data_IF_766293703600
#
_entry.id   IF_766293703600
#
_cell.length_a   1.000
_cell.length_b   1.000
_cell.length_c   1.000
_cell.angle_alpha   90.00
_cell.angle_beta   90.00
_cell.angle_gamma   90.00
#
_symmetry.space_group_name_H-M   'P 1'
#
loop_
_entity.id
_entity.type
_entity.pdbx_description
1 polymer ?
#
# COMPACT_ATOMS: atom_id res chain seq x y z
N UNK A 1 -22.79 -7.78 1.28
CA UNK A 1 -22.33 -7.71 0.21
C UNK A 1 -22.14 -6.01 -0.65
N UNK A 2 -20.74 -5.90 -0.39
CA UNK A 2 -20.07 -4.52 -0.51
C UNK A 2 -21.07 -3.64 -1.56
N UNK A 3 -21.34 -2.67 -1.23
CA UNK A 3 -22.15 -2.27 -2.70
C UNK A 3 -21.22 -0.97 -3.16
N UNK A 4 -21.40 -0.82 -4.70
CA UNK A 4 -20.27 -0.94 -5.98
C UNK A 4 -19.93 0.75 -5.87
N UNK A 5 -18.97 2.08 -5.16
CA UNK A 5 -19.02 2.95 -5.07
C UNK A 5 -17.93 3.63 -6.29
N UNK A 6 -18.23 4.50 -6.79
CA UNK A 6 -17.22 5.33 -7.61
C UNK A 6 -17.60 6.71 -7.40
N UNK A 7 -16.46 7.46 -8.02
CA UNK A 7 -16.42 9.27 -8.03
C UNK A 7 -15.95 9.37 -9.68
N UNK A 8 -16.43 10.42 -10.11
CA UNK A 8 -16.31 11.16 -11.47
C UNK A 8 -15.33 12.51 -11.66
N UNK A 9 -14.43 11.87 -11.88
CA UNK A 9 -13.13 12.87 -11.78
C UNK A 9 -13.16 13.96 -13.28
N UNK A 10 -13.98 13.81 -14.08
CA UNK A 10 -14.70 14.26 -15.31
C UNK A 10 -15.22 15.71 -14.43
N UNK A 11 -15.97 15.94 -13.33
CA UNK A 11 -16.50 16.22 -12.50
C UNK A 11 -15.93 17.11 -11.74
N UNK A 12 -15.08 16.95 -11.30
CA UNK A 12 -13.73 17.36 -10.37
C UNK A 12 -14.28 16.77 -9.37
N UNK A 13 -14.72 15.78 -8.83
CA UNK A 13 -14.89 14.80 -8.03
C UNK A 13 -13.64 13.97 -7.75
N UNK A 14 -13.01 13.78 -6.62
CA UNK A 14 -11.91 13.11 -6.05
C UNK A 14 -12.43 12.55 -4.68
N UNK A 15 -13.10 12.87 -4.17
CA UNK A 15 -13.71 11.79 -3.10
C UNK A 15 -15.20 11.61 -3.08
N UNK A 16 -15.95 11.10 -2.53
CA UNK A 16 -16.71 11.23 -1.98
C UNK A 16 -17.65 11.17 -0.59
N UNK A 17 -17.82 12.54 0.03
CA UNK A 17 -17.84 12.28 1.34
C UNK A 17 -18.57 11.87 2.22
N UNK A 18 -19.99 11.37 1.62
CA UNK A 18 -20.76 10.66 2.29
C UNK A 18 -20.69 9.13 1.91
N UNK A 19 -20.25 8.59 1.11
CA UNK A 19 -19.73 7.43 1.30
C UNK A 19 -18.29 6.87 1.26
N UNK A 20 -17.56 7.98 1.80
CA UNK A 20 -16.00 7.81 1.67
C UNK A 20 -15.29 7.46 0.17
N UNK A 21 -15.64 6.86 -0.89
CA UNK A 21 -15.61 6.55 -1.64
C UNK A 21 -14.25 7.69 -2.52
N UNK A 22 -13.22 7.02 -2.43
CA UNK A 22 -11.84 7.61 -3.00
C UNK A 22 -10.81 6.02 -3.99
N UNK A 23 -10.44 6.64 -4.41
CA UNK A 23 -9.04 6.04 -5.24
C UNK A 23 -7.55 6.46 -4.98
N UNK A 24 -7.59 7.23 -3.62
CA UNK A 24 -6.12 7.87 -2.93
C UNK A 24 -5.45 6.86 -2.64
N UNK A 25 -6.32 4.84 -2.33
CA UNK A 25 -5.38 4.12 -1.70
C UNK A 25 -4.97 3.63 -2.87
N UNK A 26 -4.81 3.00 -4.42
CA UNK A 26 -4.82 2.62 -5.04
C UNK A 26 -3.54 3.19 -6.03
N UNK A 27 -3.45 4.86 -5.96
CA UNK A 27 -2.81 5.77 -6.64
C UNK A 27 -1.51 5.69 -5.14
N UNK A 28 -1.91 5.26 -3.95
CA UNK A 28 -0.48 5.49 -3.11
C UNK A 28 0.03 4.11 -3.41
N UNK A 29 -0.38 3.52 -3.39
CA UNK A 29 0.26 1.36 -4.04
C UNK A 29 1.14 2.11 -5.49
N UNK A 30 0.35 2.44 -6.27
CA UNK A 30 1.15 2.92 -7.51
C UNK A 30 2.43 3.98 -7.58
N UNK A 31 2.79 4.77 -6.50
CA UNK A 31 3.50 5.46 -5.79
C UNK A 31 4.59 4.99 -4.95
N UNK A 32 3.87 3.63 -4.55
CA UNK A 32 5.35 2.83 -3.90
C UNK A 32 5.71 2.19 -5.49
N UNK A 33 5.05 1.79 -5.68
CA UNK A 33 5.61 0.73 -7.01
C UNK A 33 6.80 1.75 -7.81
N UNK A 34 6.23 2.55 -8.42
CA UNK A 34 7.36 4.09 -8.76
C UNK A 34 8.44 3.96 -8.16
N UNK A 35 8.29 4.58 -6.59
CA UNK A 35 9.53 4.61 -5.88
C UNK A 35 10.23 3.48 -6.11
N UNK A 36 10.11 2.00 -6.00
CA UNK A 36 10.42 0.93 -5.57
C UNK A 36 11.30 1.08 -7.15
N UNK A 37 10.95 1.35 -8.30
CA UNK A 37 11.33 1.12 -9.68
C UNK A 37 12.48 1.87 -9.72
N UNK A 38 12.54 2.90 -9.32
CA UNK A 38 14.22 4.01 -9.23
C UNK A 38 14.33 3.90 -8.40
N UNK A 39 13.77 3.36 -6.97
CA UNK A 39 14.96 3.30 -5.83
C UNK A 39 15.93 2.03 -5.64
N UNK A 40 15.08 0.53 -5.83
CA UNK A 40 15.57 -0.43 -5.49
C UNK A 40 15.73 -1.57 -6.85
N UNK A 41 15.29 -1.10 -7.84
CA UNK A 41 14.94 -2.03 -9.31
C UNK A 41 15.97 -1.43 -9.74
N UNK A 42 16.84 -1.77 -10.78
CA UNK A 42 17.36 -1.16 -11.61
C UNK A 42 16.25 -1.60 -13.56
N UNK A 43 15.65 -2.64 -13.42
CA UNK A 43 14.57 -2.57 -14.36
C UNK A 43 13.60 -3.60 -13.57
N UNK A 44 12.05 -3.82 -13.56
CA UNK A 44 11.32 -4.29 -14.07
C UNK A 44 10.97 -5.17 -15.20
N UNK A 45 11.64 -6.67 -14.40
CA UNK A 45 11.08 -7.91 -15.89
C UNK A 45 10.13 -8.24 -15.64
N UNK A 46 9.38 -8.89 -17.07
CA UNK A 46 8.27 -9.51 -16.77
C UNK A 46 7.98 -10.97 -16.02
N UNK A 47 9.25 -11.48 -16.56
CA UNK A 47 9.81 -12.59 -15.64
C UNK A 47 9.81 -12.33 -13.89
N UNK A 48 10.26 -11.16 -13.52
CA UNK A 48 9.76 -11.03 -12.13
C UNK A 48 8.70 -10.22 -11.38
N UNK A 49 7.73 -9.97 -12.31
CA UNK A 49 6.89 -8.69 -12.03
C UNK A 49 5.92 -8.76 -11.03
N UNK A 50 5.35 -10.13 -10.74
CA UNK A 50 4.73 -10.71 -9.34
C UNK A 50 5.71 -10.64 -8.10
N UNK A 51 6.65 -10.96 -8.42
CA UNK A 51 7.46 -10.85 -7.55
C UNK A 51 7.64 -9.86 -6.57
N UNK A 52 7.99 -8.69 -7.39
CA UNK A 52 7.82 -7.43 -7.50
C UNK A 52 6.83 -6.98 -6.12
N UNK A 53 5.37 -6.87 -7.05
CA UNK A 53 4.55 -6.77 -6.56
C UNK A 53 3.99 -7.35 -5.36
N UNK A 54 4.45 -8.61 -4.94
CA UNK A 54 3.98 -9.48 -4.12
C UNK A 54 4.98 -8.91 -2.73
N UNK A 55 6.01 -8.31 -2.95
CA UNK A 55 7.00 -7.94 -2.51
C UNK A 55 6.53 -6.33 -1.46
N UNK A 56 6.14 -5.78 -2.55
CA UNK A 56 5.90 -4.07 -2.52
C UNK A 56 4.32 -4.53 -1.56
N UNK A 57 3.54 -5.09 -1.88
CA UNK A 57 2.23 -5.44 -1.18
C UNK A 57 2.45 -5.62 0.30
N UNK A 58 3.30 -6.93 0.35
CA UNK A 58 4.10 -7.09 1.17
C UNK A 58 4.63 -6.28 2.20
N UNK A 59 5.08 -5.75 1.84
CA UNK A 59 5.97 -4.16 2.90
C UNK A 59 4.65 -3.15 3.38
N UNK A 60 4.22 -3.13 2.44
CA UNK A 60 2.56 -2.10 2.31
C UNK A 60 1.87 -2.85 3.57
N UNK A 61 1.03 -3.78 3.62
CA UNK A 61 0.89 -4.44 4.45
C UNK A 61 0.96 -4.75 6.12
N UNK A 62 2.56 -4.96 6.09
CA UNK A 62 3.39 -4.82 7.03
C UNK A 62 3.48 -3.69 7.76
N UNK A 63 2.64 -2.89 8.12
CA UNK A 63 3.05 -1.76 9.01
C UNK A 63 1.98 -1.51 9.98
N UNK A 64 2.44 -0.62 10.92
CA UNK A 64 2.17 -0.50 12.29
C UNK A 64 1.72 1.54 12.40
N UNK A 65 0.72 1.46 12.99
CA UNK A 65 0.18 2.95 13.13
C UNK A 65 1.22 3.28 14.61
N UNK A 66 2.14 4.40 14.20
CA UNK A 66 3.04 4.37 15.48
C UNK A 66 2.48 5.61 16.67
N UNK A 67 1.84 6.76 15.90
CA UNK A 67 1.01 7.74 16.65
C UNK A 67 0.04 8.77 15.72
N UNK A 68 -1.07 9.20 16.51
CA UNK A 68 -2.24 10.06 15.69
C UNK A 68 -1.29 11.35 15.72
N UNK A 69 -0.99 12.17 13.99
CA UNK A 69 -0.63 13.72 14.32
C UNK A 69 -1.91 14.57 13.97
N UNK A 70 -2.16 15.35 14.50
CA UNK A 70 -2.92 16.62 14.52
C UNK A 70 -2.43 17.49 13.93
N UNK A 71 -3.22 17.75 12.46
CA UNK A 71 -2.70 18.69 12.03
C UNK A 71 -3.95 20.13 11.45
N UNK A 72 -3.56 20.89 11.78
CA UNK A 72 -4.42 22.61 12.38
C UNK A 72 -4.11 23.55 11.01
N UNK A 73 -5.09 23.85 10.04
CA UNK A 73 -4.36 24.96 9.40
C UNK A 73 -5.80 25.47 9.31
N UNK A 74 -6.02 27.15 8.63
CA UNK A 74 -6.36 27.99 8.64
C UNK A 74 -7.09 27.80 7.02
N UNK A 75 -8.62 28.12 7.08
CA UNK A 75 -8.78 28.44 5.41
C UNK A 75 -8.74 29.45 5.22
N UNK A 76 -8.90 29.84 3.55
CA UNK A 76 -9.09 31.68 3.43
C UNK A 76 -10.06 32.11 3.66
N UNK A 77 -11.11 31.00 4.65
CA UNK A 77 -12.09 32.20 4.89
C UNK A 77 -12.01 32.58 6.34
N UNK A 78 -10.71 31.80 6.76
CA UNK A 78 -10.77 31.99 8.62
C UNK A 78 -11.32 30.69 9.04
N UNK A 79 -12.18 29.70 8.49
CA UNK A 79 -12.56 28.72 9.29
C UNK A 79 -10.63 27.78 9.66
N UNK A 80 -10.89 27.78 11.01
CA UNK A 80 -10.10 26.51 11.30
C UNK A 80 -10.48 25.14 11.53
N UNK A 81 -9.42 24.12 10.32
CA UNK A 81 -9.94 22.82 10.38
C UNK A 81 -8.82 21.91 10.75
N UNK A 82 -9.22 21.24 11.59
CA UNK A 82 -8.19 19.71 12.08
C UNK A 82 -8.60 18.33 11.57
N UNK A 83 -7.26 17.85 10.84
CA UNK A 83 -7.56 16.34 10.50
C UNK A 83 -6.43 16.07 11.68
N UNK A 84 -6.50 14.87 11.85
CA UNK A 84 -6.02 13.76 12.72
C UNK A 84 -5.51 12.87 11.48
N UNK A 85 -4.00 12.62 11.19
CA UNK A 85 -3.15 12.05 10.23
C UNK A 85 -2.33 10.41 10.86
N UNK A 86 -2.85 9.55 10.96
CA UNK A 86 -1.86 8.15 11.24
C UNK A 86 -0.46 7.82 10.67
N UNK A 87 0.66 8.72 11.43
CA UNK A 87 1.63 8.08 10.99
C UNK A 87 1.71 6.87 10.71
N UNK A 88 1.96 6.00 9.78
CA UNK A 88 2.62 4.59 9.95
C UNK A 88 4.29 4.21 9.84
N UNK A 89 4.68 3.48 10.41
CA UNK A 89 5.93 2.92 10.27
C UNK A 89 6.20 1.70 9.85
N UNK A 90 7.55 1.39 9.11
CA UNK A 90 7.18 -0.34 8.58
C UNK A 90 7.74 -1.08 10.20
N UNK A 91 6.87 -2.13 10.26
CA UNK A 91 7.28 -3.46 11.26
C UNK A 91 8.94 -3.78 11.52
N UNK A 92 9.17 -3.07 12.64
CA UNK A 92 10.85 -3.79 12.82
C UNK A 92 11.06 -5.44 12.45
N UNK A 93 12.33 -5.17 11.45
CA UNK A 93 12.67 -6.91 10.58
C UNK A 93 12.40 -7.89 11.60
N UNK A 94 12.54 -8.03 12.67
CA UNK A 94 12.53 -8.97 14.01
C UNK A 94 11.18 -9.90 13.82
N UNK A 95 10.44 -8.40 14.20
CA UNK A 95 8.97 -8.38 14.47
C UNK A 95 8.36 -9.09 12.62
N UNK A 96 8.76 -8.85 11.45
CA UNK A 96 8.58 -8.93 10.37
C UNK A 96 8.93 -10.37 10.00
N UNK A 97 10.13 -11.03 10.60
CA UNK A 97 10.58 -12.47 10.67
C UNK A 97 9.56 -13.12 10.87
N UNK A 98 9.50 -12.79 12.71
CA UNK A 98 8.29 -13.38 13.27
C UNK A 98 6.66 -13.88 12.35
N UNK A 99 6.65 -12.45 12.26
CA UNK A 99 4.92 -12.87 11.63
C UNK A 99 5.14 -13.90 9.95
N UNK A 100 6.33 -13.77 9.58
CA UNK A 100 6.62 -14.39 8.13
C UNK A 100 6.94 -16.12 8.41
N UNK A 101 7.57 -16.27 9.49
CA UNK A 101 8.60 -17.73 10.15
C UNK A 101 6.71 -18.51 10.43
N UNK A 102 5.97 -17.92 10.90
CA UNK A 102 4.40 -18.48 11.28
C UNK A 102 3.84 -18.68 10.75
N UNK A 103 3.76 -17.68 9.29
CA UNK A 103 2.89 -17.94 8.02
C UNK A 103 3.54 -19.12 6.84
N UNK A 104 5.00 -19.38 7.56
CA UNK A 104 5.85 -20.03 6.58
C UNK A 104 5.93 -21.94 6.93
N UNK A 105 5.12 -22.13 7.69
CA UNK A 105 5.02 -23.66 8.17
C UNK A 105 4.15 -24.26 7.15
N UNK A 106 5.14 -25.35 6.94
CA UNK A 106 4.09 -26.46 5.77
C UNK A 106 3.95 -25.24 4.15
N UNK A 107 4.88 -24.69 4.17
CA UNK A 107 4.76 -23.89 2.73
C UNK A 107 5.81 -24.16 2.19
N UNK A 108 6.35 -24.79 0.90
CA UNK A 108 7.27 -24.88 0.35
C UNK A 108 7.98 -24.21 -1.12
N UNK A 109 8.72 -23.59 -0.79
CA UNK A 109 8.80 -22.52 -2.13
C UNK A 109 9.82 -23.05 -3.75
N UNK A 110 8.94 -23.61 -4.31
CA UNK A 110 9.70 -24.61 -5.36
C UNK A 110 9.65 -23.25 -6.77
N UNK A 111 10.73 -23.62 -7.35
CA UNK A 111 11.89 -22.70 -8.22
C UNK A 111 11.21 -23.44 -9.61
N UNK A 112 10.68 -23.00 -10.64
CA UNK A 112 11.03 -23.81 -11.88
C UNK A 112 12.08 -23.61 -12.24
N UNK A 113 12.46 -23.93 -13.30
CA UNK A 113 13.82 -23.75 -14.52
C UNK A 113 14.13 -22.78 -14.86
N UNK A 114 12.44 -21.74 -15.30
CA UNK A 114 12.32 -20.43 -15.51
C UNK A 114 12.06 -19.38 -14.66
N UNK A 115 12.08 -19.92 -13.33
CA UNK A 115 12.27 -19.02 -11.82
C UNK A 115 10.95 -18.15 -11.52
N UNK A 116 9.86 -18.76 -12.47
CA UNK A 116 8.65 -18.55 -12.14
C UNK A 116 7.99 -19.54 -10.98
N UNK A 117 7.06 -18.74 -9.98
CA UNK A 117 6.36 -19.03 -9.00
C UNK A 117 5.66 -19.94 -9.20
N UNK A 118 5.99 -21.45 -9.14
CA UNK A 118 4.80 -22.61 -9.93
C UNK A 118 3.84 -22.89 -8.56
N UNK A 119 2.81 -22.15 -8.51
CA UNK A 119 1.56 -22.31 -7.48
C UNK A 119 1.31 -23.69 -7.67
N UNK A 120 0.68 -24.34 -7.00
CA UNK A 120 0.01 -25.66 -7.14
C UNK A 120 -1.28 -25.61 -7.50
#
# INVERSE_FOLDING_TARGET
>A
MADHQYVIHSQKEYANPETGAHVNTADTVISQVQRALVGVYHNLGRQHLQRYLDEIVWRWNHREPVREVIKQWTTKAGIEREKTTTIWKPIPVVDQMRISLQGAVGKQLRRSKEYRLCWP
#
